data_IF_451200476709
#
_entry.id   IF_451200476709
#
_cell.length_a   1.000
_cell.length_b   1.000
_cell.length_c   1.000
_cell.angle_alpha   90.00
_cell.angle_beta   90.00
_cell.angle_gamma   90.00
#
_symmetry.space_group_name_H-M   'P 1'
#
loop_
_entity.id
_entity.type
_entity.pdbx_description
1 polymer ?
#
# COMPACT_ATOMS: atom_id res chain seq x y z
N UNK A 1 -62.11 42.52 -36.11
CA UNK A 1 -60.55 41.93 -37.38
C UNK A 1 -59.55 41.79 -37.03
N UNK A 2 -59.12 40.46 -36.77
CA UNK A 2 -57.74 40.25 -35.45
C UNK A 2 -56.88 39.77 -36.48
N UNK A 3 -55.32 40.58 -36.15
CA UNK A 3 -54.39 40.32 -36.68
C UNK A 3 -53.57 39.24 -35.59
N UNK A 4 -52.99 38.21 -36.00
CA UNK A 4 -52.28 37.46 -34.81
C UNK A 4 -50.74 37.72 -34.92
N UNK A 5 -50.39 38.15 -34.44
CA UNK A 5 -48.73 38.46 -34.47
C UNK A 5 -47.63 37.42 -33.70
N UNK A 6 -47.37 36.73 -34.62
CA UNK A 6 -46.27 35.65 -34.45
C UNK A 6 -45.03 35.95 -33.72
N UNK A 7 -45.12 35.21 -32.54
CA UNK A 7 -43.29 35.01 -31.49
C UNK A 7 -42.35 34.35 -32.31
N UNK A 8 -41.10 35.21 -32.82
CA UNK A 8 -40.35 33.99 -33.04
C UNK A 8 -39.49 33.83 -31.30
N UNK A 9 -39.53 32.73 -30.93
CA UNK A 9 -38.17 32.11 -29.71
C UNK A 9 -37.13 31.84 -30.65
N UNK A 10 -36.25 32.43 -30.28
CA UNK A 10 -34.79 31.68 -30.70
C UNK A 10 -34.16 30.86 -29.88
N UNK A 11 -33.82 29.77 -29.94
CA UNK A 11 -33.04 28.94 -29.51
C UNK A 11 -32.06 28.92 -29.62
N UNK A 12 -31.28 29.59 -28.30
CA UNK A 12 -29.33 29.79 -28.47
C UNK A 12 -28.96 28.18 -27.89
N UNK A 13 -28.55 27.70 -29.22
CA UNK A 13 -27.54 26.29 -28.78
C UNK A 13 -26.16 26.84 -28.13
N UNK A 14 -26.37 26.44 -26.74
CA UNK A 14 -25.20 26.75 -25.97
C UNK A 14 -24.32 24.83 -26.03
N UNK A 15 -22.92 25.57 -26.60
CA UNK A 15 -21.82 24.53 -26.94
C UNK A 15 -21.42 24.44 -25.59
N UNK A 16 -21.52 22.68 -25.33
CA UNK A 16 -21.49 22.19 -24.23
C UNK A 16 -19.73 22.13 -24.06
N UNK A 17 -18.77 22.52 -23.87
CA UNK A 17 -17.27 22.24 -24.13
C UNK A 17 -17.17 21.36 -23.10
N UNK A 18 -16.85 19.66 -23.93
CA UNK A 18 -16.31 18.77 -23.07
C UNK A 18 -15.25 18.92 -22.10
N UNK A 19 -15.17 18.76 -21.11
CA UNK A 19 -14.29 19.16 -19.87
C UNK A 19 -13.22 17.84 -20.41
N UNK A 20 -11.56 18.16 -20.15
CA UNK A 20 -11.10 16.80 -20.07
C UNK A 20 -11.14 15.80 -18.76
N UNK A 21 -11.45 14.50 -19.46
CA UNK A 21 -11.38 13.87 -17.75
C UNK A 21 -10.32 14.09 -17.26
N UNK A 22 -10.44 13.82 -15.44
CA UNK A 22 -9.42 14.27 -15.20
C UNK A 22 -8.27 13.19 -15.12
N UNK A 23 -7.23 13.39 -15.37
CA UNK A 23 -5.80 12.92 -15.92
C UNK A 23 -5.94 11.79 -14.50
N UNK A 24 -5.78 10.18 -14.30
CA UNK A 24 -5.61 9.71 -13.31
C UNK A 24 -4.24 9.92 -12.68
N UNK A 25 -3.78 8.66 -11.73
CA UNK A 25 -3.23 9.14 -10.95
C UNK A 25 -1.58 9.14 -12.02
N UNK A 26 -0.54 9.31 -12.31
CA UNK A 26 1.15 9.60 -12.75
C UNK A 26 1.70 8.33 -11.98
N UNK A 27 2.32 7.42 -13.26
CA UNK A 27 3.18 6.58 -12.50
C UNK A 27 4.52 6.89 -12.41
N UNK A 28 4.97 6.73 -10.90
CA UNK A 28 6.27 6.87 -11.08
C UNK A 28 7.52 6.31 -11.33
N UNK A 29 8.35 7.65 -11.88
CA UNK A 29 9.26 7.25 -12.82
C UNK A 29 10.55 7.68 -12.20
N UNK A 30 11.52 6.42 -12.26
CA UNK A 30 12.51 6.47 -11.75
C UNK A 30 12.64 5.62 -10.25
N UNK A 31 11.45 5.15 -10.30
CA UNK A 31 11.04 4.30 -8.92
C UNK A 31 11.36 3.12 -8.70
N UNK A 32 12.34 2.06 -7.75
CA UNK A 32 12.02 0.53 -7.74
C UNK A 32 10.70 0.33 -7.04
N UNK A 33 10.07 -0.69 -7.73
CA UNK A 33 8.97 -1.00 -6.65
C UNK A 33 9.67 -2.98 -6.45
N UNK A 34 9.63 -3.25 -5.23
CA UNK A 34 9.59 -4.51 -4.95
C UNK A 34 8.08 -5.67 -5.09
N UNK A 35 7.98 -6.24 -5.59
CA UNK A 35 7.32 -7.51 -5.16
C UNK A 35 6.58 -7.73 -3.89
N UNK A 36 5.83 -8.24 -3.70
CA UNK A 36 5.39 -8.38 -2.08
C UNK A 36 4.53 -9.14 -2.04
N UNK A 37 4.05 -9.19 -3.15
CA UNK A 37 2.57 -10.67 -3.02
C UNK A 37 2.28 -10.46 -4.73
N UNK A 38 2.15 -11.85 -5.14
CA UNK A 38 0.99 -12.20 -5.70
C UNK A 38 -0.34 -12.83 -6.07
N UNK A 39 -1.21 -12.67 -6.94
CA UNK A 39 -2.74 -13.26 -6.58
C UNK A 39 -2.67 -13.92 -7.88
N UNK A 40 -3.26 -15.29 -8.06
CA UNK A 40 -3.13 -15.57 -9.40
C UNK A 40 -4.71 -16.98 -8.95
N UNK A 41 -5.34 -16.82 -9.23
CA UNK A 41 -6.55 -17.81 -9.49
C UNK A 41 -7.15 -17.12 -8.39
N UNK A 42 -7.49 -16.21 -7.19
CA UNK A 42 -7.79 -15.78 -6.43
C UNK A 42 -6.94 -16.56 -5.11
N UNK A 43 -6.03 -17.43 -5.24
CA UNK A 43 -4.89 -17.97 -4.51
C UNK A 43 -3.51 -16.74 -4.19
N UNK A 44 -3.52 -16.12 -3.11
CA UNK A 44 -2.63 -15.16 -3.03
C UNK A 44 -1.05 -16.12 -2.14
N UNK A 45 0.18 -15.32 -2.33
CA UNK A 45 1.32 -15.81 -2.04
C UNK A 45 1.57 -15.00 -2.15
N UNK A 46 2.54 -14.83 -0.61
CA UNK A 46 3.31 -13.47 -0.17
C UNK A 46 4.65 -13.91 -0.15
N UNK A 47 5.33 -12.81 -0.67
CA UNK A 47 7.21 -13.04 -1.14
C UNK A 47 7.87 -12.71 0.13
N UNK A 48 8.78 -13.53 0.71
CA UNK A 48 9.66 -13.26 1.34
C UNK A 48 11.13 -12.83 0.98
N UNK A 49 11.39 -11.39 0.19
CA UNK A 49 12.91 -11.22 -0.31
C UNK A 49 13.01 -10.42 -1.43
N UNK A 50 13.70 -9.88 -1.48
CA UNK A 50 13.84 -8.29 -2.43
C UNK A 50 14.14 -8.60 -3.97
N UNK A 51 13.93 -9.62 -4.28
CA UNK A 51 14.64 -9.46 -5.67
C UNK A 51 14.28 -9.79 -6.90
N UNK A 52 12.51 -9.26 -6.68
CA UNK A 52 11.67 -9.28 -7.81
C UNK A 52 11.02 -8.16 -7.99
N UNK A 53 11.77 -7.17 -9.03
CA UNK A 53 11.69 -6.05 -9.55
C UNK A 53 10.85 -5.34 -10.07
N UNK A 54 10.54 -4.25 -10.57
CA UNK A 54 10.31 -3.49 -11.52
C UNK A 54 10.05 -1.76 -11.11
N UNK A 55 10.58 -1.41 -12.26
CA UNK A 55 11.18 0.16 -12.25
C UNK A 55 9.95 0.82 -13.87
N UNK A 56 10.13 2.41 -13.49
CA UNK A 56 9.48 2.73 -15.03
C UNK A 56 10.35 3.80 -15.25
N UNK A 57 10.92 3.85 -16.72
CA UNK A 57 11.56 5.09 -16.86
C UNK A 57 11.30 5.49 -18.32
N UNK A 58 10.50 6.71 -18.35
CA UNK A 58 9.76 7.15 -19.56
C UNK A 58 9.15 6.10 -20.25
N UNK A 59 9.72 5.22 -21.23
CA UNK A 59 8.23 4.32 -22.34
C UNK A 59 9.12 2.74 -22.02
N UNK A 60 9.74 2.81 -21.14
CA UNK A 60 10.31 1.61 -20.83
C UNK A 60 10.31 1.27 -19.21
N UNK A 61 9.38 0.18 -19.20
CA UNK A 61 9.30 -0.83 -17.82
C UNK A 61 10.67 -1.54 -17.96
N UNK A 62 11.29 -2.17 -16.67
CA UNK A 62 12.59 -2.40 -16.19
C UNK A 62 12.67 -3.12 -14.91
N UNK A 63 13.14 -4.63 -15.07
CA UNK A 63 12.82 -5.24 -13.76
C UNK A 63 13.99 -6.61 -13.76
N UNK A 64 14.03 -6.96 -12.60
CA UNK A 64 14.79 -8.48 -12.05
C UNK A 64 13.58 -9.50 -11.36
N UNK A 65 13.64 -10.83 -12.25
CA UNK A 65 12.76 -11.63 -11.51
C UNK A 65 13.85 -12.27 -10.27
N UNK A 66 13.63 -13.06 -10.55
CA UNK A 66 14.53 -14.19 -9.35
C UNK A 66 15.69 -14.56 -9.88
N UNK A 67 16.28 -14.50 -11.53
CA UNK A 67 17.33 -14.72 -11.80
C UNK A 67 17.95 -14.25 -12.98
N UNK A 68 16.40 -13.75 -13.85
CA UNK A 68 16.20 -12.91 -15.36
C UNK A 68 16.40 -11.62 -15.13
N UNK A 69 17.18 -10.30 -15.86
CA UNK A 69 16.31 -9.73 -16.27
C UNK A 69 15.41 -9.67 -17.21
N UNK A 70 14.14 -8.70 -17.26
CA UNK A 70 13.34 -8.12 -18.30
C UNK A 70 13.12 -7.10 -18.57
N UNK A 71 12.94 -6.67 -19.62
CA UNK A 71 12.17 -5.08 -20.24
C UNK A 71 11.33 -5.42 -20.95
N UNK A 72 10.13 -4.44 -20.93
CA UNK A 72 9.04 -3.89 -21.99
C UNK A 72 8.53 -2.29 -22.13
N UNK A 73 8.46 -1.92 -23.49
CA UNK A 73 7.86 -0.70 -23.38
C UNK A 73 6.24 -0.86 -22.67
N UNK A 74 6.19 0.08 -22.40
CA UNK A 74 4.52 0.72 -21.77
C UNK A 74 3.57 1.70 -22.10
N UNK A 75 2.75 1.68 -22.13
CA UNK A 75 1.26 2.53 -22.18
C UNK A 75 0.52 2.81 -21.20
N UNK A 76 1.35 4.05 -20.13
CA UNK A 76 -0.04 3.97 -19.42
C UNK A 76 -0.54 5.61 -19.31
N UNK A 77 -2.27 5.55 -19.32
CA UNK A 77 -2.99 6.59 -18.87
C UNK A 77 -3.63 6.42 -18.54
N UNK A 78 -4.22 7.18 -17.39
CA UNK A 78 -5.07 7.20 -16.23
C UNK A 78 -4.83 6.18 -15.66
N UNK A 79 -5.76 5.50 -14.93
CA UNK A 79 -5.46 3.99 -14.55
C UNK A 79 -5.13 2.48 -15.58
N UNK A 80 -5.01 2.94 -17.08
CA UNK A 80 -4.87 2.02 -17.73
C UNK A 80 -3.08 1.72 -17.94
N UNK A 81 -2.54 0.77 -17.56
CA UNK A 81 -1.22 0.37 -18.14
C UNK A 81 -1.52 -1.43 -18.56
N UNK A 82 -0.35 -0.82 -19.78
CA UNK A 82 -0.51 -2.15 -20.61
C UNK A 82 1.30 -2.32 -21.33
N UNK A 83 1.88 -3.54 -20.71
CA UNK A 83 2.78 -3.72 -21.11
C UNK A 83 2.79 -4.00 -22.83
N UNK A 84 4.08 -3.56 -23.49
CA UNK A 84 3.87 -4.49 -24.83
C UNK A 84 5.09 -5.56 -24.55
N UNK A 85 5.37 -6.52 -25.66
CA UNK A 85 6.37 -7.49 -25.51
C UNK A 85 7.53 -7.73 -24.28
N UNK A 86 7.39 -8.37 -23.50
CA UNK A 86 8.61 -8.61 -22.50
C UNK A 86 9.56 -9.21 -23.45
N UNK A 87 10.42 -8.73 -23.31
CA UNK A 87 12.53 -9.61 -23.49
C UNK A 87 12.62 -9.76 -22.41
N UNK A 88 13.34 -11.14 -22.04
CA UNK A 88 13.92 -11.22 -21.28
C UNK A 88 15.49 -11.52 -21.17
N UNK A 89 16.67 -11.63 -20.39
CA UNK A 89 18.01 -11.97 -21.19
C UNK A 89 18.29 -13.51 -19.98
N UNK A 90 18.33 -14.52 -20.80
CA UNK A 90 18.29 -15.72 -20.04
C UNK A 90 19.96 -15.77 -19.62
N UNK A 91 20.18 -15.56 -18.51
CA UNK A 91 20.58 -16.03 -17.64
C UNK A 91 20.73 -17.95 -17.14
N UNK A 92 21.93 -18.71 -16.99
CA UNK A 92 21.93 -19.29 -16.48
C UNK A 92 22.18 -20.09 -15.17
N UNK A 93 20.63 -19.76 -14.82
CA UNK A 93 20.67 -20.18 -12.91
C UNK A 93 20.86 -21.43 -13.02
N UNK A 94 21.36 -21.74 -11.34
CA UNK A 94 21.88 -23.26 -10.51
C UNK A 94 20.59 -23.62 -10.28
N UNK A 95 18.94 -22.95 -9.78
CA UNK A 95 18.44 -23.48 -9.40
C UNK A 95 16.79 -23.38 -10.26
N UNK A 96 16.06 -24.22 -10.31
CA UNK A 96 14.41 -24.00 -10.83
C UNK A 96 13.85 -24.11 -10.17
N UNK A 97 13.34 -23.01 -9.75
CA UNK A 97 12.14 -22.50 -9.28
C UNK A 97 11.22 -22.10 -10.17
N UNK A 98 11.04 -22.93 -10.81
CA UNK A 98 10.83 -23.18 -12.38
C UNK A 98 9.31 -22.67 -12.59
N UNK A 99 8.54 -22.18 -11.72
CA UNK A 99 7.23 -21.66 -11.89
C UNK A 99 7.28 -20.12 -11.52
N UNK A 100 7.80 -19.67 -10.97
CA UNK A 100 7.89 -18.03 -10.10
C UNK A 100 7.82 -16.89 -10.93
N UNK A 101 9.60 -17.11 -11.75
CA UNK A 101 9.54 -16.11 -13.25
C UNK A 101 8.34 -16.30 -13.96
N UNK A 102 8.03 -17.68 -14.50
CA UNK A 102 7.23 -17.20 -15.34
C UNK A 102 5.89 -16.84 -15.23
N UNK A 103 5.03 -17.31 -14.06
CA UNK A 103 4.39 -16.56 -12.90
C UNK A 103 4.12 -15.24 -13.69
N UNK A 104 5.09 -14.69 -12.90
CA UNK A 104 5.19 -13.09 -12.69
C UNK A 104 5.30 -12.53 -14.01
N UNK A 105 6.14 -12.97 -14.92
CA UNK A 105 6.36 -12.02 -16.30
C UNK A 105 4.57 -12.26 -16.91
N UNK A 106 4.21 -13.87 -16.79
CA UNK A 106 2.94 -14.12 -17.48
C UNK A 106 1.64 -12.71 -16.98
N UNK A 107 1.68 -12.59 -15.71
CA UNK A 107 0.53 -11.71 -14.90
C UNK A 107 1.34 -10.35 -14.74
N UNK A 108 2.35 -9.77 -15.26
CA UNK A 108 2.86 -8.76 -15.86
C UNK A 108 1.99 -8.56 -17.60
N UNK A 109 1.88 -9.29 -17.95
CA UNK A 109 1.96 -9.23 -19.43
C UNK A 109 0.15 -9.11 -19.67
N UNK A 110 -0.36 -9.52 -18.75
CA UNK A 110 -1.74 -9.34 -18.91
C UNK A 110 -2.31 -8.07 -17.78
N UNK A 111 -1.84 -7.71 -17.20
CA UNK A 111 -1.78 -6.10 -16.86
C UNK A 111 -2.64 -5.16 -17.79
N UNK A 112 -3.54 -4.93 -16.97
CA UNK A 112 -4.77 -3.87 -18.01
C UNK A 112 -4.88 -2.58 -17.30
N UNK A 113 -4.37 -2.74 -15.79
CA UNK A 113 -4.75 -1.65 -15.10
C UNK A 113 -4.33 -1.75 -14.13
N UNK A 114 -3.56 -0.48 -13.45
CA UNK A 114 -2.69 -0.42 -12.00
C UNK A 114 -3.87 0.76 -11.08
N UNK A 115 -3.28 0.67 -9.71
CA UNK A 115 -3.95 1.69 -8.87
C UNK A 115 -2.44 2.04 -8.09
N UNK A 116 -2.21 3.13 -7.69
CA UNK A 116 -1.40 3.45 -6.40
C UNK A 116 -2.67 3.81 -5.37
N UNK A 117 -1.73 3.41 -4.15
CA UNK A 117 -2.32 3.60 -2.61
C UNK A 117 -1.15 3.80 -1.45
N UNK A 118 -1.59 4.20 -0.58
CA UNK A 118 -0.24 4.55 0.49
C UNK A 118 0.03 5.32 0.11
N UNK A 119 -0.22 6.55 -0.42
CA UNK A 119 0.26 7.94 -1.17
C UNK A 119 1.21 7.82 -2.02
N UNK A 120 1.27 6.73 -2.77
CA UNK A 120 2.05 6.20 -3.94
C UNK A 120 3.10 5.77 -3.46
N UNK A 121 3.04 4.65 -2.31
CA UNK A 121 4.22 4.00 -2.30
C UNK A 121 3.99 2.51 -2.14
N UNK A 122 2.63 1.88 -2.73
CA UNK A 122 1.85 0.86 -3.12
C UNK A 122 1.96 0.98 -4.88
N UNK A 123 2.07 0.20 -5.48
CA UNK A 123 1.51 -0.04 -6.93
C UNK A 123 0.93 -1.62 -6.70
N UNK A 124 -0.55 -1.69 -7.30
CA UNK A 124 -1.16 -2.82 -7.84
C UNK A 124 -1.07 -2.76 -9.39
N UNK A 125 -1.13 -3.82 -9.69
CA UNK A 125 -1.24 -3.94 -11.09
C UNK A 125 -2.21 -5.30 -10.97
N UNK A 126 -3.28 -4.92 -12.27
CA UNK A 126 -4.58 -5.90 -11.99
C UNK A 126 -4.05 -6.37 -13.31
N UNK A 127 -4.24 -7.69 -13.19
CA UNK A 127 -4.09 -8.75 -14.56
C UNK A 127 -5.12 -9.32 -14.69
N UNK A 128 -6.40 -9.24 -14.54
CA UNK A 128 -7.35 -9.46 -15.17
C UNK A 128 -8.41 -9.66 -13.80
N UNK A 129 -9.90 -10.17 -13.51
CA UNK A 129 -10.61 -10.18 -12.41
C UNK A 129 -10.19 -10.66 -10.94
N UNK A 130 -9.09 -11.51 -10.81
CA UNK A 130 -8.61 -12.40 -9.82
C UNK A 130 -7.25 -12.18 -9.59
N UNK A 131 -6.60 -11.83 -10.73
CA UNK A 131 -5.06 -11.52 -10.91
C UNK A 131 -4.79 -10.36 -10.56
N UNK A 132 -3.01 -10.31 -9.18
CA UNK A 132 -3.23 -8.93 -9.55
C UNK A 132 -1.69 -9.62 -8.95
N UNK A 133 -0.61 -8.41 -9.02
CA UNK A 133 0.78 -8.48 -8.62
C UNK A 133 0.77 -7.11 -7.65
N UNK A 134 1.30 -6.90 -6.72
CA UNK A 134 1.24 -6.35 -5.72
C UNK A 134 2.81 -5.64 -5.22
N UNK A 135 3.28 -4.57 -5.13
CA UNK A 135 4.53 -3.93 -5.36
C UNK A 135 4.78 -2.72 -4.35
N UNK A 136 5.68 -2.65 -3.62
CA UNK A 136 5.85 -1.45 -2.70
C UNK A 136 7.05 -0.62 -3.31
N UNK A 137 7.07 0.43 -3.30
CA UNK A 137 8.36 0.99 -3.36
C UNK A 137 9.61 0.40 -2.77
N UNK A 138 10.90 0.10 -3.33
CA UNK A 138 12.01 -0.02 -2.74
C UNK A 138 12.51 0.54 -1.51
N UNK A 139 12.63 0.66 -0.78
CA UNK A 139 12.91 1.23 0.68
C UNK A 139 11.91 2.45 0.95
N UNK A 140 10.31 1.40 0.62
CA UNK A 140 9.50 2.33 1.17
C UNK A 140 9.41 1.66 2.95
N UNK A 141 9.98 3.11 3.46
CA UNK A 141 9.87 2.30 5.21
C UNK A 141 8.87 2.01 5.70
N UNK A 142 8.19 1.21 6.18
CA UNK A 142 7.26 1.38 6.93
C UNK A 142 7.18 2.79 8.18
N UNK A 143 8.24 3.35 8.34
CA UNK A 143 8.09 4.75 9.21
C UNK A 143 7.56 5.66 8.07
N UNK A 144 7.47 6.01 6.80
CA UNK A 144 6.92 6.81 5.94
C UNK A 144 5.25 6.57 6.11
N UNK A 145 5.22 5.32 6.15
CA UNK A 145 3.63 4.73 5.95
C UNK A 145 2.82 5.07 7.42
N UNK A 146 3.86 4.96 8.41
CA UNK A 146 3.25 5.43 9.82
C UNK A 146 3.15 6.63 10.48
N UNK A 147 3.95 7.34 9.55
CA UNK A 147 4.24 8.40 9.94
C UNK A 147 2.97 9.61 10.06
N UNK A 148 2.48 9.72 10.66
CA UNK A 148 0.78 11.02 11.13
C UNK A 148 -0.53 10.07 10.53
N UNK A 149 -0.44 8.86 10.95
CA UNK A 149 -1.35 8.18 10.65
C UNK A 149 -1.84 7.31 12.59
N UNK A 150 -3.30 7.31 12.19
CA UNK A 150 -3.81 6.85 13.12
C UNK A 150 -3.77 5.26 13.07
N UNK A 151 -3.10 4.08 14.11
CA UNK A 151 -3.91 2.64 13.70
C UNK A 151 -4.62 2.47 14.72
N UNK A 152 -5.71 2.20 14.59
CA UNK A 152 -6.64 1.35 15.60
C UNK A 152 -6.75 -0.07 15.56
N UNK A 153 -6.27 -0.94 17.04
CA UNK A 153 -6.43 -2.15 16.60
C UNK A 153 -7.84 -3.01 16.19
N UNK A 154 -7.81 -3.82 15.65
CA UNK A 154 -9.17 -4.34 14.88
C UNK A 154 -9.52 -5.43 16.62
N UNK A 155 -10.88 -5.57 16.19
CA UNK A 155 -11.70 -6.04 17.41
C UNK A 155 -11.32 -5.62 19.21
N UNK A 156 -10.80 -4.20 19.02
CA UNK A 156 -10.67 -3.59 20.30
C UNK A 156 -11.82 -3.01 21.62
N UNK A 157 -12.99 -3.13 20.64
CA UNK A 157 -14.49 -3.23 21.31
C UNK A 157 -14.95 -1.52 21.91
N UNK A 158 -15.25 -1.22 22.97
CA UNK A 158 -16.02 -0.22 23.32
C UNK A 158 -15.11 0.88 23.42
N UNK A 159 -13.28 0.62 24.03
CA UNK A 159 -12.68 0.95 24.35
C UNK A 159 -11.25 1.09 23.28
N UNK A 160 -11.01 1.96 22.24
CA UNK A 160 -10.69 1.71 21.19
C UNK A 160 -8.64 1.72 21.78
N UNK A 161 -8.55 0.76 21.35
CA UNK A 161 -6.79 0.62 21.19
C UNK A 161 -6.14 0.82 20.11
N UNK A 162 -5.27 2.08 20.30
CA UNK A 162 -4.98 2.73 18.79
C UNK A 162 -3.36 2.99 19.23
N UNK A 163 -2.32 3.73 18.35
CA UNK A 163 -1.50 4.83 18.27
C UNK A 163 -1.16 5.59 17.28
N UNK A 164 -0.30 6.40 17.30
CA UNK A 164 -0.12 7.47 16.53
C UNK A 164 1.66 7.47 16.47
N UNK A 165 2.24 7.70 15.27
CA UNK A 165 3.58 7.61 14.85
C UNK A 165 3.69 9.20 14.34
N UNK A 166 4.54 9.83 15.33
CA UNK A 166 4.64 11.49 14.80
C UNK A 166 6.06 11.76 15.37
N UNK A 167 6.66 12.10 14.04
CA UNK A 167 8.31 12.88 14.54
C UNK A 167 8.86 12.16 15.95
N UNK A 168 9.58 10.59 15.47
CA UNK A 168 9.83 10.10 16.39
C UNK A 168 9.21 9.92 17.72
N UNK A 169 8.19 9.74 17.91
CA UNK A 169 7.05 9.83 18.94
C UNK A 169 6.19 9.06 18.95
N UNK A 170 5.54 7.77 19.74
CA UNK A 170 4.43 7.11 19.88
C UNK A 170 3.62 7.66 20.73
N UNK A 171 2.37 7.86 20.62
CA UNK A 171 1.89 8.19 21.33
C UNK A 171 0.26 7.41 21.25
N UNK A 172 -0.61 7.45 21.85
CA UNK A 172 -1.94 6.17 21.74
C UNK A 172 -2.53 5.94 23.24
N UNK A 173 -3.40 5.21 22.84
CA UNK A 173 -4.52 4.86 23.98
C UNK A 173 -4.34 2.87 24.04
N UNK A 174 -4.37 3.19 25.44
CA UNK A 174 -4.22 0.91 25.14
C UNK A 174 -5.62 0.39 25.76
N UNK A 175 -6.82 1.37 25.48
CA UNK A 175 -7.78 0.76 25.55
C UNK A 175 -8.60 1.32 27.32
N UNK A 176 -7.71 1.89 28.12
CA UNK A 176 -8.08 2.60 29.21
C UNK A 176 -6.82 3.96 30.24
N UNK A 177 -5.54 3.69 29.74
CA UNK A 177 -4.92 4.48 29.57
C UNK A 177 -3.70 4.67 28.57
N UNK A 178 -3.71 6.10 28.67
CA UNK A 178 -3.02 6.99 27.56
C UNK A 178 -1.30 6.77 27.78
N UNK A 179 -0.69 6.57 26.94
CA UNK A 179 0.61 5.80 26.63
C UNK A 179 1.52 7.25 25.76
N UNK A 180 2.70 7.85 25.91
CA UNK A 180 3.60 8.27 25.25
C UNK A 180 4.94 8.30 25.34
N UNK A 181 5.88 7.97 24.57
CA UNK A 181 7.05 7.70 24.23
C UNK A 181 7.89 8.20 23.34
N UNK A 182 8.98 8.51 23.21
CA UNK A 182 10.12 8.57 21.83
C UNK A 182 10.10 7.33 21.23
N UNK A 183 9.98 6.87 20.49
CA UNK A 183 10.04 5.65 19.44
C UNK A 183 10.82 5.66 18.06
N UNK A 184 11.42 4.60 17.48
CA UNK A 184 11.90 4.44 16.53
C UNK A 184 11.57 3.41 15.90
N UNK A 185 11.96 3.20 14.38
CA UNK A 185 11.52 2.44 13.49
C UNK A 185 12.96 1.97 13.23
N UNK A 186 13.28 0.82 12.82
CA UNK A 186 14.52 0.74 12.39
C UNK A 186 14.28 -0.82 11.18
N UNK A 187 14.27 -0.38 10.35
CA UNK A 187 13.91 -1.41 9.30
C UNK A 187 12.47 -1.48 9.35
N UNK A 188 12.00 -2.87 9.76
CA UNK A 188 10.69 -3.03 9.90
C UNK A 188 10.55 -3.26 11.81
N UNK A 189 11.34 -2.74 12.24
CA UNK A 189 11.19 -2.91 13.84
C UNK A 189 10.85 -1.70 14.66
N UNK A 190 9.66 -1.40 15.30
CA UNK A 190 8.90 -0.46 16.10
C UNK A 190 9.37 -0.79 16.90
N UNK A 191 9.83 -0.01 18.00
CA UNK A 191 10.08 -0.18 19.35
C UNK A 191 10.58 1.42 19.61
N UNK A 192 10.04 1.31 20.97
CA UNK A 192 10.34 2.77 22.31
C UNK A 192 11.86 2.83 22.01
N UNK A 193 12.48 3.82 22.35
CA UNK A 193 13.12 4.45 22.31
C UNK A 193 14.11 5.13 23.38
N UNK A 194 13.12 5.17 24.28
CA UNK A 194 13.48 5.72 25.59
C UNK A 194 12.28 5.94 26.46
N UNK A 195 12.15 6.12 27.72
CA UNK A 195 11.31 6.35 28.46
C UNK A 195 9.57 6.37 28.22
N UNK A 196 9.07 5.63 28.53
CA UNK A 196 7.43 5.64 28.35
C UNK A 196 6.55 6.28 29.68
N UNK A 197 5.52 7.28 29.30
CA UNK A 197 4.95 8.11 30.17
C UNK A 197 3.56 7.14 30.17
N UNK A 198 2.95 6.59 30.85
CA UNK A 198 1.41 6.55 30.86
C UNK A 198 0.67 6.69 32.01
N UNK A 199 -0.27 6.80 31.90
CA UNK A 199 -1.03 6.98 33.01
C UNK A 199 -1.06 6.15 33.47
N UNK A 200 -2.38 6.29 34.96
CA UNK A 200 -2.87 4.92 35.30
C UNK A 200 -3.96 5.27 36.68
N UNK A 201 -4.72 4.85 35.33
CA UNK A 201 -6.26 5.61 35.83
C UNK A 201 -6.96 3.69 36.16
N UNK A 202 -8.14 3.59 37.14
CA UNK A 202 -8.76 2.58 37.62
C UNK A 202 -9.03 1.50 35.94
N UNK A 203 -9.37 0.88 35.65
CA UNK A 203 -10.10 -0.03 34.64
C UNK A 203 -10.88 -0.74 34.90
N UNK A 204 -11.85 -0.86 34.25
CA UNK A 204 -12.86 -1.61 34.07
C UNK A 204 -12.32 -3.07 33.53
N UNK A 205 -13.22 -4.57 34.83
CA UNK A 205 -12.78 -5.72 34.28
C UNK A 205 -11.11 -6.41 35.01
N UNK A 206 -10.66 -7.21 34.35
CA UNK A 206 -9.38 -7.94 34.86
C UNK A 206 -8.55 -6.72 33.29
N UNK A 207 -8.75 -5.75 33.45
CA UNK A 207 -7.56 -5.69 32.31
C UNK A 207 -6.59 -5.13 32.77
N UNK A 208 -5.71 -5.74 33.29
CA UNK A 208 -4.04 -5.56 33.55
C UNK A 208 -3.42 -4.66 32.68
N UNK A 209 -2.82 -3.61 33.43
CA UNK A 209 -2.13 -2.23 32.48
C UNK A 209 -1.58 -2.94 31.72
N UNK A 210 -2.03 -2.34 30.06
CA UNK A 210 -2.12 -2.69 28.65
C UNK A 210 -0.62 -3.49 28.48
N UNK A 211 -1.09 -4.74 27.43
CA UNK A 211 -0.04 -5.37 26.76
C UNK A 211 0.82 -4.71 25.58
N UNK A 212 -0.15 -3.35 25.13
CA UNK A 212 0.20 -2.56 23.62
C UNK A 212 1.81 -2.21 24.26
N UNK A 213 1.73 -1.40 24.68
CA UNK A 213 3.16 -0.54 25.32
C UNK A 213 4.40 -1.72 26.07
N UNK A 214 3.76 -2.69 26.52
CA UNK A 214 4.76 -3.93 26.77
C UNK A 214 5.58 -4.35 25.56
N UNK A 215 4.81 -4.51 24.52
CA UNK A 215 5.10 -5.44 23.61
C UNK A 215 5.44 -4.83 22.47
N UNK A 216 5.54 -2.95 22.64
CA UNK A 216 6.60 -2.37 21.71
C UNK A 216 7.61 -2.28 22.41
N UNK A 217 8.08 -2.61 24.05
CA UNK A 217 9.14 -2.40 23.94
C UNK A 217 10.16 -3.52 24.15
N UNK A 218 9.71 -4.60 23.25
CA UNK A 218 10.35 -5.76 22.82
C UNK A 218 10.67 -5.53 21.40
N UNK A 219 10.29 -5.04 20.56
CA UNK A 219 10.37 -4.60 19.41
C UNK A 219 9.86 -5.24 18.59
N UNK A 220 8.28 -4.53 17.89
CA UNK A 220 7.47 -5.72 17.29
C UNK A 220 7.68 -5.52 15.58
N UNK A 221 8.24 -6.28 14.54
CA UNK A 221 7.72 -6.10 13.38
C UNK A 221 6.83 -5.66 12.67
N UNK A 222 6.75 -4.97 11.99
CA UNK A 222 5.46 -3.83 11.54
C UNK A 222 5.50 -4.56 10.23
N UNK A 223 4.19 -5.01 9.86
CA UNK A 223 4.08 -5.85 8.74
C UNK A 223 2.90 -5.06 7.48
N UNK A 224 2.76 -3.79 6.87
CA UNK A 224 1.90 -3.53 6.29
C UNK A 224 1.43 -4.02 5.43
N UNK A 225 0.05 -3.86 5.02
CA UNK A 225 -0.39 -4.31 4.09
C UNK A 225 -0.14 -3.72 2.37
N UNK A 226 -0.79 -4.59 1.31
CA UNK A 226 -0.24 -4.19 -0.09
C UNK A 226 -0.62 -2.48 0.77
N UNK A 227 -1.72 -2.02 0.71
CA UNK A 227 -2.71 -0.67 0.62
C UNK A 227 -2.73 0.22 1.39
N UNK A 228 -1.83 -0.27 2.44
CA UNK A 228 -1.23 0.42 3.33
C UNK A 228 -2.30 0.94 4.23
N UNK A 229 -3.37 0.37 4.79
CA UNK A 229 -4.46 0.27 5.45
C UNK A 229 -4.60 -0.31 6.70
N UNK A 230 -3.96 -1.57 6.72
CA UNK A 230 -3.81 -2.55 7.93
C UNK A 230 -2.23 -2.62 7.82
N UNK A 231 -1.93 -2.79 9.71
CA UNK A 231 -0.78 -2.78 10.08
C UNK A 231 -0.79 -3.74 10.92
N UNK A 232 0.14 -5.28 10.41
CA UNK A 232 0.58 -6.32 11.46
C UNK A 232 1.29 -6.19 12.34
N UNK A 233 1.60 -6.02 13.79
CA UNK A 233 2.61 -5.93 14.61
C UNK A 233 2.77 -7.77 15.17
N UNK A 234 4.06 -7.94 15.02
CA UNK A 234 4.35 -9.38 15.24
C UNK A 234 5.61 -9.13 16.09
N UNK A 235 5.61 -10.12 17.28
CA UNK A 235 6.48 -10.08 17.91
C UNK A 235 6.54 -10.56 19.62
N UNK A 236 4.99 -10.70 19.58
CA UNK A 236 4.43 -11.87 20.71
C UNK A 236 3.57 -13.20 20.35
N UNK A 237 3.16 -13.88 21.22
CA UNK A 237 2.36 -14.84 20.91
C UNK A 237 1.12 -15.06 20.00
N UNK A 238 0.30 -13.79 19.66
CA UNK A 238 -0.33 -13.49 19.15
C UNK A 238 -0.09 -12.31 18.27
N UNK A 239 -0.11 -12.18 16.75
CA UNK A 239 -0.17 -10.51 16.12
C UNK A 239 -1.30 -9.88 15.99
N UNK A 240 -1.12 -8.81 16.56
CA UNK A 240 -2.27 -7.85 16.33
C UNK A 240 -1.92 -7.00 15.01
N UNK A 241 -3.37 -6.94 15.03
CA UNK A 241 -3.83 -6.10 13.20
C UNK A 241 -4.28 -4.95 14.14
N UNK A 242 -4.05 -3.96 13.10
CA UNK A 242 -4.44 -2.24 13.07
C UNK A 242 -5.02 -1.91 11.79
N UNK A 243 -6.04 -1.09 11.75
CA UNK A 243 -6.41 -0.51 10.72
C UNK A 243 -5.49 1.17 10.57
N UNK A 244 -6.08 1.34 9.62
CA UNK A 244 -5.62 3.10 9.56
C UNK A 244 -7.03 4.01 9.28
N UNK A 245 -6.84 4.67 10.30
CA UNK A 245 -7.49 5.85 10.36
C UNK A 245 -7.25 7.44 9.82
N UNK A 246 -7.90 8.33 9.27
CA UNK A 246 -7.49 9.34 9.52
C UNK A 246 -6.96 9.70 10.97
N UNK A 247 -5.95 11.02 10.79
CA UNK A 247 -5.68 11.66 12.28
C UNK A 247 -6.83 12.33 13.02
#
# INVERSE_FOLDING_TARGET
MMRPALLLCALSLTLAAAQPAPAGPALPQGVVWTLQSLTEGGITTTLSGPRLTLRFDGQTASGVTTCTLYHADYVARAEVLRFGRLVTTRRACLDPRDGLDYQVLNLLGLTGRYQLSGGGATLTLLSGRDNRLVFAQAGARPGLALEGARWTLLGSGLAPVYFTFTQGRLSGSDGCNSFSGPARLSGATLQFSGPVASTRRACPGDQAASTLPRLLEQGLQVQLDPAGQTLTLQGGSVPLTFQRGTP
#
